data_IF_270706627638
#
_entry.id   IF_270706627638
#
_cell.length_a   1.000
_cell.length_b   1.000
_cell.length_c   1.000
_cell.angle_alpha   90.00
_cell.angle_beta   90.00
_cell.angle_gamma   90.00
#
_symmetry.space_group_name_H-M   'P 1'
#
loop_
_entity.id
_entity.type
_entity.pdbx_description
1 polymer ?
#
# COMPACT_ATOMS: atom_id res chain seq x y z
N UNK A 1 21.63 -13.71 91.37
CA UNK A 1 22.53 -12.60 90.78
C UNK A 1 21.95 -12.92 89.62
N UNK A 2 21.39 -12.40 88.75
CA UNK A 2 21.26 -11.89 87.38
C UNK A 2 20.04 -12.56 86.42
N UNK A 3 18.93 -12.86 86.18
CA UNK A 3 18.88 -11.87 85.00
C UNK A 3 18.99 -12.44 83.25
N UNK A 4 18.12 -13.02 82.70
CA UNK A 4 17.16 -12.42 82.04
C UNK A 4 16.24 -13.94 81.08
N UNK A 5 15.07 -13.19 80.80
CA UNK A 5 14.08 -13.15 80.10
C UNK A 5 14.28 -14.54 78.90
N UNK A 6 12.52 -14.97 79.20
CA UNK A 6 11.61 -15.57 78.34
C UNK A 6 11.52 -15.47 77.35
N UNK A 7 11.65 -15.87 75.96
CA UNK A 7 10.44 -15.47 74.63
C UNK A 7 10.06 -16.86 74.22
N UNK A 8 8.48 -17.03 74.13
CA UNK A 8 8.04 -17.80 73.45
C UNK A 8 7.80 -17.65 72.33
N UNK A 9 8.18 -19.11 71.18
CA UNK A 9 8.02 -19.07 69.95
C UNK A 9 6.84 -19.29 69.19
N UNK A 10 5.94 -18.35 68.99
CA UNK A 10 4.19 -18.75 68.27
C UNK A 10 4.46 -19.10 67.03
N UNK A 11 4.22 -20.27 66.31
CA UNK A 11 4.12 -20.73 64.65
C UNK A 11 3.28 -19.62 64.55
N UNK A 12 3.73 -19.12 63.42
CA UNK A 12 2.91 -18.79 62.71
C UNK A 12 3.16 -18.97 60.93
N UNK A 13 2.21 -20.18 60.61
CA UNK A 13 1.76 -19.87 59.03
C UNK A 13 1.56 -18.79 58.35
N UNK A 14 2.38 -18.23 57.77
CA UNK A 14 2.04 -17.36 56.57
C UNK A 14 2.08 -17.80 54.96
N UNK A 15 1.63 -18.14 54.42
CA UNK A 15 1.49 -18.40 53.19
C UNK A 15 0.87 -17.03 52.21
N UNK A 16 1.75 -16.56 51.62
CA UNK A 16 1.17 -15.95 50.30
C UNK A 16 1.98 -14.32 50.60
N UNK A 17 2.55 -13.89 48.94
CA UNK A 17 2.48 -12.72 48.68
C UNK A 17 4.57 -12.12 49.16
N UNK A 18 5.13 -12.05 48.45
CA UNK A 18 6.16 -10.94 47.24
C UNK A 18 6.67 -11.45 46.39
N UNK A 19 6.40 -11.13 45.64
CA UNK A 19 7.60 -10.24 44.13
C UNK A 19 8.13 -11.61 43.57
N UNK A 20 7.99 -12.26 42.58
CA UNK A 20 9.32 -12.89 41.80
C UNK A 20 9.56 -11.47 40.84
N UNK A 21 10.86 -11.42 41.46
CA UNK A 21 11.87 -10.45 40.53
C UNK A 21 11.95 -10.71 39.39
N UNK A 22 11.16 -10.47 38.15
CA UNK A 22 11.91 -10.87 36.65
C UNK A 22 12.79 -10.53 36.45
N UNK A 23 13.72 -10.93 35.82
CA UNK A 23 15.24 -11.09 35.70
C UNK A 23 15.07 -9.85 34.56
N UNK A 24 15.93 -8.51 34.76
CA UNK A 24 15.80 -7.34 33.36
C UNK A 24 16.42 -7.92 31.82
N UNK A 25 16.95 -9.34 31.96
CA UNK A 25 17.95 -9.55 31.14
C UNK A 25 17.29 -10.28 30.47
N UNK A 26 15.94 -10.18 29.48
CA UNK A 26 15.37 -11.19 28.40
C UNK A 26 16.45 -10.96 27.06
N UNK A 27 17.69 -11.79 26.52
CA UNK A 27 18.12 -11.33 25.44
C UNK A 27 17.49 -11.42 24.26
N UNK A 28 18.02 -10.08 23.63
CA UNK A 28 16.91 -10.15 22.08
C UNK A 28 16.81 -11.62 21.01
N UNK A 29 15.86 -11.45 21.20
CA UNK A 29 15.40 -12.60 20.15
C UNK A 29 14.84 -12.29 18.77
N UNK A 30 15.67 -12.54 17.48
CA UNK A 30 15.03 -12.50 16.35
C UNK A 30 13.39 -12.99 16.17
N UNK A 31 12.81 -11.55 15.13
CA UNK A 31 11.71 -10.74 15.44
C UNK A 31 10.28 -11.58 14.45
N UNK A 32 10.45 -13.01 14.04
CA UNK A 32 9.50 -13.51 13.55
C UNK A 32 9.00 -14.56 14.76
N UNK A 33 8.87 -14.71 15.69
CA UNK A 33 8.67 -15.62 16.43
C UNK A 33 7.50 -15.41 17.48
N UNK A 34 7.44 -14.59 17.49
CA UNK A 34 6.40 -13.97 18.57
C UNK A 34 5.36 -12.99 18.24
N UNK A 35 5.13 -12.53 17.13
CA UNK A 35 3.82 -12.21 16.79
C UNK A 35 3.39 -13.03 15.77
N UNK A 36 2.56 -14.04 16.50
CA UNK A 36 1.73 -14.77 15.45
C UNK A 36 1.51 -14.37 14.35
N UNK A 37 0.74 -15.13 13.44
CA UNK A 37 -0.22 -15.10 12.36
C UNK A 37 -1.44 -14.03 12.54
N UNK A 38 -1.76 -14.47 13.80
CA UNK A 38 -3.32 -13.93 14.06
C UNK A 38 -3.11 -12.73 15.00
N UNK A 39 -1.90 -12.61 15.38
CA UNK A 39 -2.04 -11.08 15.54
C UNK A 39 -1.59 -10.22 15.05
N UNK A 40 -2.13 -8.93 14.67
CA UNK A 40 -2.29 -7.60 14.80
C UNK A 40 -1.45 -7.20 13.00
N UNK A 41 -0.66 -7.92 12.50
CA UNK A 41 -0.15 -7.30 10.99
C UNK A 41 -1.32 -6.78 10.18
N UNK A 42 -2.39 -7.87 10.00
CA UNK A 42 -3.11 -7.73 8.68
C UNK A 42 -4.85 -7.47 9.56
N UNK A 43 -4.83 -7.35 10.21
CA UNK A 43 -6.18 -7.31 11.72
C UNK A 43 -6.03 -5.99 11.74
N UNK A 44 -7.23 -4.64 11.79
CA UNK A 44 -7.60 -3.62 11.86
C UNK A 44 -7.78 -3.83 13.42
N UNK A 45 -8.34 -2.41 13.96
CA UNK A 45 -8.23 -2.14 15.82
C UNK A 45 -9.73 -2.53 15.70
N UNK A 46 -10.95 -2.47 14.80
CA UNK A 46 -11.82 -3.31 15.51
C UNK A 46 -11.77 -4.43 15.48
N UNK A 47 -11.02 -5.45 15.01
CA UNK A 47 -11.65 -6.53 15.00
C UNK A 47 -10.27 -7.19 15.88
N UNK A 48 -9.18 -6.33 16.97
CA UNK A 48 -8.91 -6.94 18.08
C UNK A 48 -8.86 -6.92 18.95
N UNK A 49 -9.12 -7.63 19.78
CA UNK A 49 -9.77 -8.00 21.08
C UNK A 49 -9.09 -7.00 22.01
N UNK A 50 -9.59 -6.22 23.23
CA UNK A 50 -9.19 -5.52 23.82
C UNK A 50 -7.83 -5.37 24.82
N UNK A 51 -8.08 -6.92 25.15
CA UNK A 51 -6.78 -7.69 25.75
C UNK A 51 -5.20 -7.77 24.89
N UNK A 52 -5.34 -7.55 23.64
CA UNK A 52 -4.31 -7.59 22.54
C UNK A 52 -3.96 -6.33 21.95
N UNK A 53 -4.42 -5.54 22.30
CA UNK A 53 -4.15 -3.78 21.36
C UNK A 53 -2.80 -3.25 21.83
N UNK A 54 -2.42 -4.10 22.93
CA UNK A 54 -1.02 -3.20 23.39
C UNK A 54 0.11 -4.32 22.53
N UNK A 55 -0.38 -5.52 22.19
CA UNK A 55 0.85 -6.03 21.47
C UNK A 55 0.37 -5.81 20.38
N UNK A 56 -0.37 -5.38 19.39
CA UNK A 56 -0.70 -5.39 18.31
C UNK A 56 0.08 -3.74 18.05
N UNK A 57 0.16 -2.85 18.96
CA UNK A 57 0.91 -1.51 18.64
C UNK A 57 2.64 -2.10 18.97
N UNK A 58 3.04 -3.23 19.73
CA UNK A 58 4.32 -3.65 19.95
C UNK A 58 4.43 -4.17 18.76
N UNK A 59 3.95 -5.20 18.08
CA UNK A 59 3.90 -5.38 16.72
C UNK A 59 4.49 -4.75 15.77
N UNK A 60 3.89 -3.58 15.52
CA UNK A 60 3.78 -2.75 14.31
C UNK A 60 4.77 -1.57 14.88
N UNK A 61 5.30 -1.08 15.65
CA UNK A 61 6.16 -0.44 16.17
C UNK A 61 7.56 -0.73 15.96
N UNK A 62 7.34 -2.27 15.79
CA UNK A 62 9.04 -3.08 15.76
C UNK A 62 9.03 -3.65 14.00
N UNK A 63 8.28 -3.66 13.59
CA UNK A 63 8.33 -4.55 12.26
C UNK A 63 7.83 -3.59 11.32
N UNK A 64 7.12 -2.73 11.08
CA UNK A 64 6.87 -1.73 9.99
C UNK A 64 7.94 -0.96 9.09
N UNK A 65 7.93 -2.18 7.79
CA UNK A 65 9.79 -1.79 6.70
C UNK A 65 10.81 -1.32 7.78
N UNK A 66 10.77 -1.99 8.80
CA UNK A 66 11.90 -1.95 9.96
C UNK A 66 11.71 -0.94 10.99
N UNK A 67 12.44 -0.89 12.20
CA UNK A 67 12.32 -0.85 13.58
C UNK A 67 11.49 0.77 13.76
N UNK A 68 10.25 1.08 13.87
CA UNK A 68 10.14 2.32 14.13
C UNK A 68 10.91 3.43 15.63
N UNK A 69 11.37 2.76 16.21
CA UNK A 69 11.99 3.07 17.21
C UNK A 69 13.04 2.37 17.48
N UNK A 70 14.40 2.53 17.65
CA UNK A 70 15.65 1.90 18.03
C UNK A 70 15.30 0.32 18.66
N UNK A 71 16.14 -0.65 18.44
CA UNK A 71 15.71 -1.81 18.57
C UNK A 71 15.95 -2.66 19.84
N UNK A 72 16.90 -1.31 20.78
CA UNK A 72 17.13 -1.33 21.82
C UNK A 72 16.09 -0.70 23.62
N UNK A 73 15.47 -1.19 22.75
CA UNK A 73 13.91 -0.22 23.59
C UNK A 73 12.83 -1.34 24.29
N UNK A 74 12.75 -1.85 25.31
CA UNK A 74 11.70 -2.59 26.39
C UNK A 74 10.37 -2.47 25.47
N UNK A 75 9.41 -3.46 25.79
CA UNK A 75 8.02 -3.10 25.37
C UNK A 75 7.86 -2.73 26.61
N UNK A 76 7.85 -2.38 27.33
CA UNK A 76 7.58 -1.47 28.55
C UNK A 76 7.30 0.16 28.28
N UNK A 77 9.10 0.46 27.99
CA UNK A 77 9.57 1.70 27.22
C UNK A 77 8.55 2.04 26.14
N UNK A 78 8.41 1.28 24.88
CA UNK A 78 7.26 1.60 23.59
C UNK A 78 6.10 1.87 24.22
N UNK A 79 5.76 1.01 25.13
CA UNK A 79 4.12 1.34 25.63
C UNK A 79 4.00 2.72 25.94
N UNK A 80 4.98 2.71 27.17
CA UNK A 80 4.85 4.39 27.90
C UNK A 80 5.45 5.36 26.80
N UNK A 81 6.44 5.08 26.10
CA UNK A 81 6.41 5.99 25.25
C UNK A 81 4.89 6.51 24.07
N UNK A 82 4.45 5.62 23.42
CA UNK A 82 2.82 5.61 22.74
C UNK A 82 2.09 5.99 23.70
N UNK A 83 2.08 5.70 24.27
CA UNK A 83 1.11 6.93 25.49
C UNK A 83 1.28 8.02 25.68
N UNK A 84 2.68 8.35 26.12
CA UNK A 84 2.90 9.50 25.91
C UNK A 84 2.22 10.70 24.82
N UNK A 85 2.56 10.08 23.34
CA UNK A 85 2.02 10.53 22.78
C UNK A 85 0.42 10.66 22.46
N UNK A 86 -0.03 9.97 22.57
CA UNK A 86 -1.42 9.46 23.02
C UNK A 86 -2.10 11.01 23.87
N UNK A 87 -1.56 11.15 24.58
CA UNK A 87 -1.76 12.43 25.41
C UNK A 87 -1.12 13.91 25.08
N UNK A 88 -0.64 14.15 24.09
CA UNK A 88 -0.11 15.48 23.34
C UNK A 88 -1.30 15.88 22.15
N UNK A 89 -1.85 17.19 22.46
CA UNK A 89 -3.13 17.29 21.47
C UNK A 89 -2.97 17.70 19.96
N UNK A 90 -1.78 17.49 19.72
CA UNK A 90 -1.58 17.21 18.35
C UNK A 90 -0.26 16.60 17.89
N UNK A 91 -0.27 15.37 18.10
CA UNK A 91 0.77 14.69 17.96
C UNK A 91 1.46 14.32 16.53
N UNK A 92 0.70 14.51 15.56
CA UNK A 92 1.14 15.05 14.56
C UNK A 92 1.93 16.65 13.96
N UNK A 93 1.98 17.33 15.08
CA UNK A 93 2.39 18.94 14.93
C UNK A 93 3.85 18.33 15.89
N UNK A 94 4.14 17.51 16.31
CA UNK A 94 5.26 17.11 17.12
C UNK A 94 6.29 16.41 16.31
N UNK A 95 6.32 16.14 14.98
CA UNK A 95 7.27 15.38 14.39
C UNK A 95 8.90 16.03 14.34
N UNK A 96 8.73 17.19 14.66
CA UNK A 96 10.02 18.05 15.25
C UNK A 96 10.28 17.58 16.09
N UNK A 97 9.39 17.59 17.37
CA UNK A 97 9.91 17.37 18.86
C UNK A 97 10.63 15.60 18.86
N UNK A 98 9.84 14.74 18.33
CA UNK A 98 10.42 13.49 17.78
C UNK A 98 11.41 13.17 17.18
N UNK A 99 11.70 14.11 16.08
CA UNK A 99 13.06 14.24 15.42
C UNK A 99 14.01 14.81 15.94
N UNK A 100 13.59 15.61 16.80
CA UNK A 100 14.70 15.95 17.57
C UNK A 100 15.22 15.34 19.12
N UNK A 101 14.35 14.86 19.35
CA UNK A 101 15.10 13.72 20.58
C UNK A 101 15.99 12.36 19.97
N UNK A 102 15.21 11.73 18.84
CA UNK A 102 16.08 10.70 17.81
C UNK A 102 15.93 10.89 16.59
N UNK A 103 16.92 10.98 15.83
CA UNK A 103 16.56 11.19 14.12
C UNK A 103 16.66 9.56 13.58
N UNK A 104 16.86 8.53 14.57
CA UNK A 104 16.63 7.19 14.12
C UNK A 104 15.14 6.56 13.59
N UNK A 105 14.46 7.25 14.97
CA UNK A 105 12.52 7.48 14.73
C UNK A 105 12.06 7.47 13.16
N UNK A 106 11.82 6.22 12.68
CA UNK A 106 10.96 6.25 11.32
C UNK A 106 9.37 6.12 11.86
N UNK A 107 8.87 7.58 11.40
CA UNK A 107 7.31 7.64 11.24
C UNK A 107 6.54 7.07 10.94
N UNK A 108 6.91 6.36 9.53
CA UNK A 108 5.71 5.89 8.84
C UNK A 108 4.95 4.70 9.73
N UNK A 109 3.49 4.96 9.32
CA UNK A 109 3.37 3.74 9.77
C UNK A 109 2.79 4.27 11.82
N UNK A 110 3.12 5.10 12.24
CA UNK A 110 2.89 5.44 13.60
C UNK A 110 1.74 5.79 13.45
N UNK A 111 0.40 6.45 13.15
CA UNK A 111 -0.85 6.42 13.53
C UNK A 111 -1.73 4.92 13.72
N UNK A 112 -0.86 4.33 12.38
CA UNK A 112 -1.38 2.85 12.44
C UNK A 112 -1.46 2.10 13.46
N UNK A 113 -0.11 2.71 14.43
CA UNK A 113 0.15 1.94 15.44
C UNK A 113 -0.75 2.32 16.43
N UNK A 114 -0.83 3.79 16.86
CA UNK A 114 -1.38 4.47 17.73
C UNK A 114 -2.51 3.95 18.31
N UNK A 115 -3.51 4.07 16.80
CA UNK A 115 -4.62 3.38 17.48
C UNK A 115 -4.97 1.98 18.20
N UNK A 116 -4.51 1.85 18.20
CA UNK A 116 -4.41 0.67 19.40
C UNK A 116 -4.18 0.74 20.60
N UNK A 117 -3.54 2.15 21.10
CA UNK A 117 -3.20 2.65 22.51
C UNK A 117 -3.86 3.69 22.77
N UNK A 118 -4.97 4.63 21.49
CA UNK A 118 -5.51 5.71 22.15
C UNK A 118 -6.26 5.77 20.65
N UNK A 119 -7.61 4.97 20.46
CA UNK A 119 -8.19 5.23 19.63
C UNK A 119 -9.07 6.52 18.84
N UNK A 120 -9.33 6.83 20.48
CA UNK A 120 -10.42 7.90 20.63
C UNK A 120 -9.31 9.43 20.67
N UNK A 121 -7.82 9.19 20.70
CA UNK A 121 -7.28 10.70 20.15
C UNK A 121 -6.86 10.41 18.71
N UNK A 122 -7.06 9.60 18.05
CA UNK A 122 -6.94 9.06 16.44
C UNK A 122 -7.67 8.96 15.14
N UNK A 123 -8.97 8.57 15.72
CA UNK A 123 -10.26 8.40 14.85
C UNK A 123 -11.21 9.20 15.54
N UNK A 124 -11.28 9.75 16.66
CA UNK A 124 -12.73 10.26 17.45
C UNK A 124 -13.38 9.14 17.61
N UNK A 125 -14.92 9.20 18.33
CA UNK A 125 -14.99 8.03 19.22
C UNK A 125 -16.23 7.40 18.00
N UNK A 126 -16.54 8.02 16.99
CA UNK A 126 -17.58 6.99 16.07
C UNK A 126 -17.50 5.96 15.24
N UNK A 127 -15.31 5.78 15.02
CA UNK A 127 -14.70 5.69 13.91
C UNK A 127 -14.22 4.26 14.08
N UNK A 128 -15.11 3.00 14.35
CA UNK A 128 -14.57 1.77 14.85
C UNK A 128 -15.35 1.04 13.30
N UNK A 129 -14.58 1.09 12.23
CA UNK A 129 -14.38 -0.04 10.57
C UNK A 129 -13.99 -1.24 11.16
N UNK A 130 -14.79 -2.20 11.29
CA UNK A 130 -13.99 -3.77 11.20
C UNK A 130 -13.56 -3.58 9.86
N UNK A 131 -12.53 -4.84 9.66
CA UNK A 131 -11.72 -4.97 8.37
C UNK A 131 -12.91 -4.70 7.29
N UNK A 132 -13.88 -6.14 7.73
CA UNK A 132 -15.21 -5.74 7.25
C UNK A 132 -15.64 -4.67 6.53
N UNK A 133 -15.92 -3.61 7.52
CA UNK A 133 -16.18 -2.81 6.92
C UNK A 133 -15.30 -1.77 6.01
N UNK A 134 -13.82 -1.90 6.27
CA UNK A 134 -12.99 -1.08 5.34
C UNK A 134 -13.19 -1.78 4.12
N UNK A 135 -12.91 -3.14 4.09
CA UNK A 135 -13.52 -3.77 2.68
C UNK A 135 -14.44 -3.77 1.84
N UNK A 136 -15.63 -3.19 2.66
CA UNK A 136 -16.96 -2.99 2.09
C UNK A 136 -16.85 -1.94 1.70
N UNK A 137 -15.86 -0.52 2.05
CA UNK A 137 -16.05 0.55 2.04
C UNK A 137 -15.19 0.79 0.74
N UNK A 138 -13.91 -0.07 0.39
CA UNK A 138 -13.15 0.01 -0.37
C UNK A 138 -13.88 -0.66 -1.49
N UNK A 139 -14.53 -1.47 -1.58
CA UNK A 139 -15.25 -1.95 -2.54
C UNK A 139 -16.68 -1.30 -3.19
N UNK A 140 -17.06 -0.38 -2.44
CA UNK A 140 -18.27 0.54 -2.85
C UNK A 140 -17.34 2.05 -3.27
N UNK A 141 -15.82 2.31 -3.11
CA UNK A 141 -15.17 2.91 -3.35
C UNK A 141 -14.74 2.86 -4.84
N UNK A 142 -14.03 1.24 -5.24
CA UNK A 142 -13.70 0.95 -6.60
C UNK A 142 -15.27 0.92 -7.13
N UNK A 143 -16.28 0.64 -6.80
CA UNK A 143 -17.32 0.04 -7.62
C UNK A 143 -17.72 2.07 -8.33
N UNK A 144 -17.49 2.89 -7.19
CA UNK A 144 -18.17 4.07 -7.77
C UNK A 144 -17.04 4.81 -8.65
N UNK A 145 -15.64 4.63 -8.73
CA UNK A 145 -14.63 4.64 -9.25
C UNK A 145 -14.94 4.19 -10.49
N UNK A 146 -14.97 2.90 -11.01
CA UNK A 146 -15.48 2.34 -11.94
C UNK A 146 -16.28 2.80 -12.77
N UNK A 147 -17.83 3.14 -12.13
CA UNK A 147 -19.04 3.66 -12.71
C UNK A 147 -18.59 5.48 -13.01
N UNK A 148 -17.50 5.82 -12.89
CA UNK A 148 -17.20 7.62 -13.72
C UNK A 148 -16.64 7.05 -15.38
N UNK A 149 -15.68 6.28 -15.09
CA UNK A 149 -15.00 5.81 -16.30
C UNK A 149 -15.40 5.13 -17.86
N UNK A 150 -14.95 6.05 -18.53
CA UNK A 150 -16.06 5.75 -19.51
C UNK A 150 -14.70 5.63 -20.75
N UNK A 151 -15.10 5.22 -22.03
CA UNK A 151 -14.24 4.34 -23.26
C UNK A 151 -13.97 6.05 -23.97
N UNK A 152 -12.56 6.32 -23.94
CA UNK A 152 -12.67 7.79 -24.79
C UNK A 152 -12.40 7.90 -25.94
N UNK A 153 -12.68 6.27 -26.74
CA UNK A 153 -12.63 6.25 -27.94
C UNK A 153 -13.87 4.95 -28.29
N UNK A 154 -15.06 5.70 -27.88
CA UNK A 154 -16.19 4.60 -28.08
C UNK A 154 -16.08 3.81 -29.55
N UNK A 155 -16.07 4.83 -30.45
CA UNK A 155 -16.37 3.94 -32.51
C UNK A 155 -15.08 3.43 -33.21
N UNK A 156 -13.91 3.19 -31.81
CA UNK A 156 -13.02 2.46 -31.92
C UNK A 156 -12.57 1.48 -31.23
N UNK A 157 -13.31 -0.18 -32.57
CA UNK A 157 -13.08 -0.99 -31.29
C UNK A 157 -11.97 -1.92 -31.47
N UNK A 158 -11.45 -1.98 -30.36
CA UNK A 158 -10.83 -3.37 -30.11
C UNK A 158 -11.40 -4.88 -30.51
N UNK A 159 -9.93 -5.59 -30.73
CA UNK A 159 -10.34 -6.95 -30.69
C UNK A 159 -10.87 -7.47 -29.41
N UNK A 160 -10.10 -7.03 -28.07
CA UNK A 160 -10.34 -7.44 -26.87
C UNK A 160 -10.31 -5.72 -26.43
N UNK A 161 -11.31 -4.94 -25.63
CA UNK A 161 -11.43 -4.09 -24.83
C UNK A 161 -11.89 -3.66 -23.06
N UNK A 162 -11.21 -3.30 -22.98
CA UNK A 162 -11.77 -2.18 -21.45
C UNK A 162 -12.33 -1.42 -20.34
N UNK A 163 -12.79 -0.97 -19.63
CA UNK A 163 -12.85 -0.13 -19.36
C UNK A 163 -12.82 0.21 -17.91
N UNK A 164 -11.93 0.52 -16.76
CA UNK A 164 -11.58 0.41 -15.55
C UNK A 164 -11.16 1.86 -14.89
N UNK A 165 -11.21 2.23 -13.38
CA UNK A 165 -10.15 2.73 -12.62
C UNK A 165 -9.19 1.94 -12.30
N UNK A 166 -8.11 2.54 -12.45
CA UNK A 166 -6.91 2.25 -11.83
C UNK A 166 -6.33 3.09 -11.19
N UNK A 167 -5.86 2.37 -9.85
CA UNK A 167 -5.51 2.58 -8.68
C UNK A 167 -3.88 2.45 -8.49
N UNK A 168 -3.23 3.45 -8.26
CA UNK A 168 -1.85 3.68 -8.16
C UNK A 168 -1.37 3.83 -6.84
N UNK A 169 0.18 3.36 -6.95
CA UNK A 169 0.88 3.66 -5.44
C UNK A 169 1.00 4.72 -4.98
N UNK A 170 2.17 5.19 -4.24
CA UNK A 170 3.16 6.53 -4.30
C UNK A 170 3.80 6.64 -5.75
N UNK A 171 3.60 7.81 -6.14
CA UNK A 171 4.46 8.16 -7.12
C UNK A 171 3.24 8.14 -8.61
N UNK A 172 1.94 7.67 -8.54
CA UNK A 172 1.45 7.80 -9.63
C UNK A 172 1.77 7.05 -10.65
N UNK A 173 2.52 5.63 -10.74
CA UNK A 173 2.70 4.69 -11.60
C UNK A 173 1.94 3.64 -11.73
N UNK A 174 0.95 2.77 -12.95
CA UNK A 174 0.64 1.58 -13.35
C UNK A 174 1.22 1.09 -13.68
N UNK A 175 0.83 -0.30 -14.27
CA UNK A 175 2.07 -1.27 -14.98
C UNK A 175 0.99 -2.13 -16.10
N UNK A 176 1.83 -2.79 -16.98
CA UNK A 176 0.91 -3.97 -17.72
C UNK A 176 2.02 -5.08 -17.83
N UNK A 177 1.65 -5.85 -17.48
CA UNK A 177 2.89 -6.95 -17.22
C UNK A 177 2.56 -8.24 -18.25
N UNK A 178 3.59 -9.41 -18.27
CA UNK A 178 3.49 -10.98 -18.89
C UNK A 178 2.92 -11.12 -17.80
N UNK A 179 2.02 -11.76 -17.28
CA UNK A 179 1.38 -12.36 -15.99
C UNK A 179 2.38 -13.96 -16.22
N UNK A 180 2.86 -14.79 -15.28
CA UNK A 180 3.39 -15.92 -15.43
C UNK A 180 4.86 -15.93 -15.66
N UNK A 181 5.06 -14.83 -16.10
CA UNK A 181 6.49 -14.64 -16.70
C UNK A 181 7.84 -14.60 -15.46
N UNK A 182 8.49 -15.78 -15.37
CA UNK A 182 9.41 -16.15 -13.91
C UNK A 182 10.95 -15.25 -14.34
N UNK A 183 11.14 -14.17 -15.43
CA UNK A 183 12.22 -13.42 -15.72
C UNK A 183 11.57 -12.01 -15.85
N UNK A 184 10.24 -11.68 -14.66
CA UNK A 184 9.67 -10.16 -15.04
C UNK A 184 10.80 -9.42 -14.18
N UNK A 185 11.51 -8.53 -14.35
CA UNK A 185 12.48 -7.64 -13.58
C UNK A 185 11.51 -7.22 -12.41
N UNK A 186 12.56 -6.83 -11.72
CA UNK A 186 11.90 -5.94 -10.65
C UNK A 186 10.95 -4.57 -11.30
N UNK A 187 9.86 -3.87 -10.92
CA UNK A 187 9.23 -2.77 -11.09
C UNK A 187 10.31 -1.34 -10.28
N UNK A 188 10.72 -0.53 -11.36
CA UNK A 188 11.07 0.26 -10.64
C UNK A 188 11.18 1.59 -10.20
N UNK A 189 9.48 1.02 -10.48
CA UNK A 189 8.44 2.30 -10.45
C UNK A 189 8.52 4.08 -11.11
N UNK A 190 10.36 3.66 -11.72
CA UNK A 190 10.36 4.58 -12.70
C UNK A 190 10.34 5.08 -14.12
N UNK A 191 9.59 6.24 -14.46
CA UNK A 191 9.49 6.30 -15.92
C UNK A 191 10.62 7.21 -16.34
N UNK A 192 10.74 7.09 -17.90
CA UNK A 192 11.23 7.90 -18.22
C UNK A 192 10.32 8.88 -19.56
N UNK A 193 9.13 9.67 -18.95
CA UNK A 193 8.12 10.49 -19.84
C UNK A 193 7.22 9.15 -19.12
N UNK A 194 6.43 9.73 -20.48
CA UNK A 194 4.57 8.60 -19.72
C UNK A 194 5.00 7.32 -20.02
N UNK A 195 5.85 7.06 -20.83
CA UNK A 195 5.93 5.15 -20.77
C UNK A 195 6.92 5.01 -20.88
N UNK A 196 7.12 3.47 -20.01
CA UNK A 196 8.69 2.47 -20.30
C UNK A 196 8.95 1.58 -20.41
N UNK A 197 9.63 1.12 -20.95
CA UNK A 197 9.35 -0.86 -21.16
C UNK A 197 10.74 -1.32 -19.97
N UNK A 198 9.62 -2.19 -19.35
CA UNK A 198 10.36 -2.72 -18.23
C UNK A 198 10.46 -4.19 -18.32
N UNK A 199 11.60 -4.98 -18.58
CA UNK A 199 11.32 -6.33 -19.16
C UNK A 199 10.53 -6.84 -20.12
N UNK A 200 9.63 -7.53 -19.46
CA UNK A 200 8.29 -7.91 -20.01
C UNK A 200 6.81 -7.63 -20.01
N UNK A 201 7.40 -6.22 -19.49
CA UNK A 201 6.34 -5.54 -19.05
C UNK A 201 6.38 -3.83 -19.59
N UNK A 202 5.56 -3.10 -19.29
CA UNK A 202 5.43 -1.57 -19.43
C UNK A 202 5.31 -1.21 -18.05
N UNK A 203 5.85 0.33 -17.46
CA UNK A 203 5.51 1.13 -16.91
C UNK A 203 4.64 2.33 -16.86
N UNK A 204 3.58 2.82 -16.78
CA UNK A 204 2.78 3.86 -17.23
C UNK A 204 2.16 5.26 -15.68
N UNK A 205 3.13 6.68 -16.30
CA UNK A 205 2.96 7.66 -15.91
C UNK A 205 1.35 8.20 -15.28
N UNK A 206 0.89 8.52 -14.57
CA UNK A 206 -0.33 9.67 -14.55
C UNK A 206 0.65 11.01 -14.44
N UNK A 207 -0.55 11.94 -14.33
CA UNK A 207 -0.36 13.32 -14.77
C UNK A 207 -0.55 13.70 -13.40
N UNK A 208 -1.46 13.65 -12.60
CA UNK A 208 -2.21 13.88 -11.33
C UNK A 208 -1.74 13.29 -10.37
N UNK A 209 -0.95 11.77 -10.05
CA UNK A 209 -0.24 11.25 -9.30
C UNK A 209 -1.53 10.60 -8.51
N UNK A 210 -2.87 10.01 -9.27
CA UNK A 210 -4.05 9.25 -8.03
C UNK A 210 -4.45 8.45 -9.30
N UNK A 211 -6.10 8.10 -8.70
CA UNK A 211 -6.94 7.13 -9.94
C UNK A 211 -7.03 7.74 -11.15
N UNK A 212 -6.91 6.96 -12.15
CA UNK A 212 -6.94 7.00 -13.61
C UNK A 212 -7.63 5.99 -14.13
N UNK A 213 -8.66 7.03 -14.91
CA UNK A 213 -9.69 5.99 -16.14
C UNK A 213 -8.79 5.66 -17.06
N UNK A 214 -8.66 4.27 -16.67
CA UNK A 214 -7.78 3.48 -18.24
C UNK A 214 -8.76 2.62 -18.92
N UNK A 215 -8.64 2.80 -20.64
CA UNK A 215 -9.48 2.54 -21.57
C UNK A 215 -8.05 1.40 -21.98
N UNK A 216 -8.32 -0.47 -22.42
CA UNK A 216 -7.19 -0.70 -22.84
C UNK A 216 -7.87 -1.40 -24.16
N UNK A 217 -7.32 -1.20 -25.06
CA UNK A 217 -8.14 -1.69 -26.64
C UNK A 217 -6.85 -2.64 -27.17
N UNK A 218 -6.78 -3.92 -27.15
CA UNK A 218 -5.85 -4.71 -28.53
C UNK A 218 -6.10 -4.70 -29.83
N UNK A 219 -5.27 -4.21 -31.00
CA UNK A 219 -5.85 -4.61 -32.19
C UNK A 219 -4.84 -5.26 -32.46
N UNK A 220 -5.36 -5.99 -34.33
CA UNK A 220 -4.58 -6.77 -35.15
C UNK A 220 -3.27 -5.79 -35.86
N UNK A 221 -3.69 -4.53 -35.58
CA UNK A 221 -2.89 -4.00 -36.43
C UNK A 221 -2.37 -2.42 -35.75
N UNK A 222 -2.09 -2.02 -36.48
CA UNK A 222 -1.28 -0.23 -35.53
C UNK A 222 -2.60 0.45 -35.90
N UNK A 223 -3.86 1.12 -34.99
CA UNK A 223 -4.46 1.97 -35.36
C UNK A 223 -3.82 3.43 -35.48
N UNK A 224 -4.70 4.27 -36.48
CA UNK A 224 -4.45 5.53 -36.74
C UNK A 224 -4.17 6.60 -35.36
N UNK A 225 -3.06 7.52 -35.92
CA UNK A 225 -2.94 7.98 -34.31
C UNK A 225 -3.34 9.74 -34.04
N UNK A 226 -4.05 9.35 -33.36
CA UNK A 226 -4.98 10.77 -32.51
C UNK A 226 -4.34 11.90 -31.79
N UNK A 227 -3.39 12.59 -31.69
CA UNK A 227 -3.03 14.15 -30.85
C UNK A 227 -3.92 14.50 -29.86
N UNK A 228 -4.81 14.51 -31.58
CA UNK A 228 -5.73 16.05 -30.82
C UNK A 228 -6.74 15.24 -29.45
N UNK A 229 -6.78 16.42 -28.66
CA UNK A 229 -7.45 16.40 -27.40
C UNK A 229 -6.42 15.23 -26.53
N UNK A 230 -5.29 15.20 -26.62
CA UNK A 230 -4.61 14.36 -25.71
C UNK A 230 -3.40 15.49 -25.05
N UNK A 231 -3.12 15.11 -23.54
CA UNK A 231 -1.95 15.79 -23.59
C UNK A 231 -0.48 14.95 -23.51
N UNK A 232 -0.39 14.07 -23.53
CA UNK A 232 0.45 13.17 -23.72
C UNK A 232 0.16 11.81 -24.77
N UNK A 233 1.11 11.67 -25.47
CA UNK A 233 1.78 10.48 -25.70
C UNK A 233 2.30 10.00 -26.66
N UNK A 234 2.60 8.49 -25.96
CA UNK A 234 4.47 7.66 -26.12
C UNK A 234 3.82 6.16 -26.50
N UNK A 235 4.44 5.46 -27.16
CA UNK A 235 4.74 3.90 -27.52
C UNK A 235 6.24 3.99 -27.22
N UNK A 236 6.04 2.37 -26.96
CA UNK A 236 7.58 1.14 -26.67
C UNK A 236 6.75 0.22 -26.96
N UNK A 237 7.86 -0.66 -27.15
CA UNK A 237 7.69 -1.86 -27.32
C UNK A 237 8.08 -2.82 -26.31
N UNK A 238 7.24 -3.80 -26.80
CA UNK A 238 7.31 -4.85 -25.03
C UNK A 238 7.78 -6.29 -25.68
N UNK A 239 8.04 -7.36 -25.43
CA UNK A 239 8.13 -8.69 -25.58
C UNK A 239 7.31 -9.28 -24.37
N UNK A 240 6.14 -10.30 -25.18
CA UNK A 240 5.43 -10.51 -23.58
C UNK A 240 5.69 -12.44 -24.02
N UNK A 241 6.54 -12.84 -23.56
CA UNK A 241 6.59 -14.21 -23.10
C UNK A 241 5.87 -15.37 -23.42
N UNK A 242 4.64 -15.33 -22.16
CA UNK A 242 4.19 -16.06 -21.86
C UNK A 242 2.42 -15.63 -22.30
N UNK A 243 2.31 -14.50 -23.65
CA UNK A 243 1.35 -14.12 -24.15
C UNK A 243 0.39 -13.69 -22.69
N UNK A 244 0.42 -13.44 -22.07
CA UNK A 244 -0.50 -12.70 -20.86
C UNK A 244 -0.06 -11.80 -20.77
N UNK A 245 -0.40 -10.63 -21.30
CA UNK A 245 0.04 -8.98 -20.99
C UNK A 245 -1.32 -8.39 -20.52
N UNK A 246 -1.16 -8.50 -19.21
CA UNK A 246 -2.64 -7.78 -18.45
C UNK A 246 -2.00 -6.73 -17.77
N UNK A 247 -3.48 -6.04 -17.27
CA UNK A 247 -3.25 -4.75 -15.97
C UNK A 247 -3.18 -6.17 -14.84
N UNK A 248 -2.55 -6.30 -13.78
CA UNK A 248 -3.47 -6.07 -12.63
C UNK A 248 -4.43 -5.62 -11.87
N UNK A 249 -5.31 -6.67 -11.32
CA UNK A 249 -5.97 -6.29 -10.73
C UNK A 249 -6.11 -5.69 -9.04
N UNK A 250 -7.05 -5.08 -8.93
CA UNK A 250 -6.94 -5.02 -7.35
C UNK A 250 -6.79 -6.51 -6.37
N UNK A 251 -5.91 -6.50 -5.40
CA UNK A 251 -6.34 -7.74 -4.95
C UNK A 251 -7.19 -7.72 -3.79
N UNK A 252 -8.05 -8.11 -2.88
CA UNK A 252 -8.86 -8.63 -1.71
C UNK A 252 -7.91 -7.58 -0.80
N UNK A 253 -8.27 -6.96 -0.53
CA UNK A 253 -7.52 -5.78 1.07
C UNK A 253 -5.97 -5.03 0.14
N UNK A 254 -5.92 -5.00 -1.10
CA UNK A 254 -4.47 -4.71 -1.67
C UNK A 254 -4.90 -3.11 -2.27
N UNK A 255 -4.31 -2.23 -2.23
CA UNK A 255 -4.73 -0.77 -3.00
C UNK A 255 -4.11 -0.42 -4.32
N UNK A 256 -3.40 -1.32 -4.99
CA UNK A 256 -3.36 -1.18 -6.34
C UNK A 256 -3.90 -1.90 -7.41
N UNK A 257 -3.89 -1.26 -8.35
CA UNK A 257 -4.54 -2.30 -9.66
C UNK A 257 -5.76 -1.60 -10.45
N UNK A 258 -6.28 -2.64 -11.41
CA UNK A 258 -7.42 -2.09 -12.00
C UNK A 258 -8.89 -2.77 -11.13
N UNK A 259 -9.39 -1.93 -10.78
CA UNK A 259 -10.93 -1.60 -10.17
C UNK A 259 -11.74 -2.89 -10.35
N UNK A 260 -11.03 -3.54 -11.72
CA UNK A 260 -12.18 -4.64 -12.16
C UNK A 260 -11.01 -5.30 -13.41
N UNK A 261 -11.55 -6.32 -13.22
CA UNK A 261 -10.64 -7.46 -14.89
C UNK A 261 -10.51 -6.79 -16.22
N UNK A 262 -9.58 -6.42 -16.39
CA UNK A 262 -9.56 -5.83 -18.14
C UNK A 262 -8.57 -7.09 -18.85
N UNK A 263 -9.12 -7.28 -20.04
CA UNK A 263 -8.51 -8.22 -21.04
C UNK A 263 -7.27 -8.66 -20.87
N UNK A 264 -6.48 -9.83 -21.24
CA UNK A 264 -5.33 -9.91 -22.18
C UNK A 264 -5.30 -9.11 -23.22
N UNK A 265 -4.23 -8.41 -23.48
CA UNK A 265 -3.96 -7.66 -24.48
C UNK A 265 -2.77 -8.09 -25.62
N UNK A 266 -2.13 -9.25 -25.66
CA UNK A 266 -1.46 -9.93 -26.38
C UNK A 266 -2.68 -10.93 -26.95
N UNK A 267 -2.98 -10.39 -28.23
CA UNK A 267 -4.12 -11.18 -28.96
C UNK A 267 -3.62 -12.08 -29.89
N UNK A 268 -2.44 -12.16 -30.06
CA UNK A 268 -1.78 -13.36 -31.14
C UNK A 268 -1.30 -14.71 -30.36
N UNK A 269 -0.85 -14.04 -28.92
CA UNK A 269 -0.21 -15.00 -27.62
C UNK A 269 0.88 -14.51 -27.15
N UNK A 270 2.49 -15.52 -26.91
CA UNK A 270 3.41 -14.92 -27.23
C UNK A 270 4.04 -14.11 -28.48
N UNK A 271 4.74 -12.83 -28.18
CA UNK A 271 5.12 -12.36 -29.17
C UNK A 271 5.93 -10.96 -28.91
N UNK A 272 5.59 -9.58 -29.79
CA UNK A 272 6.58 -8.98 -29.49
C UNK A 272 5.31 -7.78 -30.13
N UNK A 273 5.12 -6.83 -29.13
CA UNK A 273 3.95 -5.98 -29.21
C UNK A 273 4.18 -4.77 -28.86
N UNK A 274 3.57 -3.39 -29.23
CA UNK A 274 4.03 -2.10 -29.57
C UNK A 274 2.50 -1.59 -28.42
N UNK A 275 2.76 -0.55 -27.48
CA UNK A 275 1.96 -0.22 -26.34
C UNK A 275 2.12 1.19 -26.47
N UNK A 276 0.68 1.79 -27.02
CA UNK A 276 1.09 3.39 -27.39
C UNK A 276 0.14 3.47 -25.89
N UNK A 277 0.42 4.56 -25.18
CA UNK A 277 -0.63 5.58 -24.54
C UNK A 277 -1.15 6.81 -24.79
N UNK A 278 -1.92 6.86 -24.41
CA UNK A 278 -2.56 8.43 -24.75
C UNK A 278 -3.49 8.99 -23.43
N UNK A 279 -2.58 9.99 -22.92
CA UNK A 279 -2.93 10.57 -21.51
C UNK A 279 -3.68 12.29 -21.49
N UNK A 280 -4.64 12.36 -21.10
CA UNK A 280 -5.05 13.92 -20.45
C UNK A 280 -5.55 13.54 -19.11
N UNK A 281 -5.26 14.73 -18.84
CA UNK A 281 -5.85 15.19 -17.31
C UNK A 281 -7.00 16.50 -17.16
N UNK A 282 -7.55 16.47 -16.69
CA UNK A 282 -8.73 17.78 -16.62
C UNK A 282 -8.06 18.15 -14.91
N UNK A 283 -7.80 19.50 -14.43
CA UNK A 283 -7.25 20.07 -13.16
C UNK A 283 -8.80 19.94 -12.69
N UNK A 284 -8.97 19.29 -11.64
CA UNK A 284 -9.86 19.52 -11.10
C UNK A 284 -9.72 18.40 -9.86
N UNK A 285 -9.03 19.31 -8.90
CA UNK A 285 -8.43 18.45 -7.48
C UNK A 285 -8.72 18.36 -6.42
N UNK A 286 -10.55 18.48 -6.74
CA UNK A 286 -11.39 18.73 -5.32
C UNK A 286 -12.64 17.42 -5.45
N UNK A 287 -12.05 16.45 -6.25
CA UNK A 287 -12.88 15.00 -6.50
C UNK A 287 -12.00 13.62 -5.55
N UNK A 288 -12.12 12.85 -5.08
CA UNK A 288 -11.49 11.48 -4.74
C UNK A 288 -11.66 10.74 -5.70
N UNK A 289 -12.58 10.69 -6.81
CA UNK A 289 -12.83 10.31 -7.94
C UNK A 289 -11.31 10.82 -9.48
N UNK A 290 -11.50 9.56 -10.14
CA UNK A 290 -10.32 9.92 -11.60
C UNK A 290 -10.81 11.34 -12.54
N UNK A 291 -10.15 12.03 -12.82
CA UNK A 291 -9.70 12.59 -13.44
C UNK A 291 -8.65 13.20 -14.22
N UNK A 292 -8.29 11.92 -14.54
CA UNK A 292 -7.20 11.28 -15.57
C UNK A 292 -7.73 10.13 -16.49
N UNK A 293 -7.65 10.59 -17.64
CA UNK A 293 -7.98 9.53 -18.66
C UNK A 293 -6.54 8.76 -19.52
N UNK A 294 -6.68 7.57 -19.60
CA UNK A 294 -5.47 6.93 -20.41
C UNK A 294 -5.98 5.88 -21.20
N UNK A 295 -5.83 5.90 -22.86
CA UNK A 295 -6.06 4.89 -23.34
C UNK A 295 -4.81 4.59 -23.96
N UNK A 296 -5.19 3.25 -23.29
CA UNK A 296 -3.64 2.45 -23.92
C UNK A 296 -4.28 1.22 -25.17
N UNK A 297 -3.41 1.47 -25.74
CA UNK A 297 -3.40 0.59 -27.18
C UNK A 297 -2.30 -0.48 -27.65
N UNK A 298 -2.64 -1.64 -27.23
CA UNK A 298 -1.69 -2.76 -28.01
C UNK A 298 -2.18 -3.63 -29.16
N UNK A 299 -0.98 -3.47 -29.56
CA UNK A 299 -0.65 -4.15 -31.33
C UNK A 299 0.40 -4.88 -31.78
N UNK A 300 0.42 -5.94 -32.55
CA UNK A 300 1.88 -6.75 -33.20
C UNK A 300 2.68 -5.64 -33.51
N UNK A 301 4.02 -5.78 -33.16
CA UNK A 301 4.76 -5.18 -33.43
C UNK A 301 6.13 -5.26 -33.29
N UNK A 302 7.44 -5.45 -34.21
CA UNK A 302 8.90 -5.96 -33.70
C UNK A 302 9.40 -4.82 -33.01
N UNK A 303 9.27 -3.91 -33.48
CA UNK A 303 10.24 -2.00 -32.81
C UNK A 303 10.07 -2.23 -31.37
N UNK A 304 11.20 -1.86 -31.22
CA UNK A 304 11.44 -1.73 -29.37
C UNK A 304 12.03 -0.26 -29.60
N UNK A 305 11.53 0.76 -30.15
CA UNK A 305 12.17 1.90 -29.65
C UNK A 305 10.83 2.49 -28.97
N UNK A 306 11.35 3.29 -28.23
CA UNK A 306 10.01 4.88 -27.13
C UNK A 306 10.54 5.60 -28.77
N UNK A 307 8.70 6.01 -28.74
CA UNK A 307 8.69 7.12 -29.69
C UNK A 307 7.60 7.85 -28.62
N UNK A 308 8.31 8.75 -28.59
CA UNK A 308 7.04 10.07 -28.23
C UNK A 308 6.47 11.02 -29.42
N UNK A 309 5.11 11.02 -29.35
CA UNK A 309 4.35 11.40 -30.46
C UNK A 309 3.92 12.59 -29.66
N UNK A 310 3.64 13.43 -28.56
CA UNK A 310 3.36 14.58 -28.09
C UNK A 310 3.78 14.36 -26.38
N UNK A 311 4.42 15.66 -25.98
CA UNK A 311 4.89 16.30 -24.57
C UNK A 311 3.82 17.10 -24.15
N UNK A 312 3.64 16.87 -22.80
CA UNK A 312 2.88 18.23 -22.22
C UNK A 312 3.98 19.29 -22.30
N UNK A 313 3.40 20.30 -22.83
CA UNK A 313 4.20 21.55 -22.65
C UNK A 313 4.81 22.11 -21.20
#
# INVERSE_FOLDING_TARGET
MDRAIAAVAVLVLLAGLAGGQEDPRVPYRPYDASCPAWTERERGFGDTRAEHRERAFLCLVRDAGGPMFPAVKSDAELLAYGRRLCALPYWRLTEDWLRSEDRTINLRGLEEALVFLCPDAIRGPDQEPSDDHMVKANAEYYAASNATCRDPWPRTRGRRQGTAAVFTSEGGVYHITDRDDPYAEPRTGRTHGLITAEGTGVSVDTILQGNVCVTVKAFDHAPPLRLKGWTEVAEVGVTSRTGRLVMPTVDPGGMEGAGRPLPNLAIEGPGRYRVRVYARAEENFRTILPTEWHLVVVHPGRSRKAIVHRTRD
#
